data_IF_600474269120
#
_entry.id   IF_600474269120
#
_cell.length_a   1.000
_cell.length_b   1.000
_cell.length_c   1.000
_cell.angle_alpha   90.00
_cell.angle_beta   90.00
_cell.angle_gamma   90.00
#
_symmetry.space_group_name_H-M   'P 1'
#
loop_
_entity.id
_entity.type
_entity.pdbx_description
1 polymer ?
#
# COMPACT_ATOMS: atom_id res chain seq x y z
N UNK A 1 -3.65 -20.69 -6.63
CA UNK A 1 -5.30 -20.53 -7.35
C UNK A 1 -6.03 -19.31 -7.01
N UNK A 2 -6.36 -19.16 -5.64
CA UNK A 2 -7.73 -18.24 -5.16
C UNK A 2 -7.32 -16.83 -6.05
N UNK A 3 -5.75 -16.33 -5.61
CA UNK A 3 -5.61 -14.86 -6.31
C UNK A 3 -5.52 -14.56 -7.67
N UNK A 4 -5.15 -15.65 -8.65
CA UNK A 4 -5.18 -15.60 -9.57
C UNK A 4 -6.60 -15.45 -10.68
N UNK A 5 -7.50 -16.29 -9.75
CA UNK A 5 -8.77 -16.07 -9.73
C UNK A 5 -9.46 -14.49 -10.05
N UNK A 6 -8.99 -13.80 -8.84
CA UNK A 6 -9.24 -12.36 -8.53
C UNK A 6 -8.57 -11.23 -9.81
N UNK A 7 -7.91 -11.96 -10.19
CA UNK A 7 -6.55 -10.93 -10.71
C UNK A 7 -7.29 -11.30 -12.56
N UNK A 8 -7.48 -12.26 -12.55
CA UNK A 8 -8.03 -12.81 -13.73
C UNK A 8 -9.20 -11.34 -14.95
N UNK A 9 -8.33 -11.11 -15.71
CA UNK A 9 -8.55 -10.09 -16.76
C UNK A 9 -8.62 -8.72 -16.21
N UNK A 10 -8.20 -8.45 -15.21
CA UNK A 10 -7.43 -6.80 -14.97
C UNK A 10 -6.59 -6.94 -15.96
N UNK A 11 -6.51 -5.77 -16.25
CA UNK A 11 -5.37 -4.67 -17.36
C UNK A 11 -4.40 -4.29 -16.42
N UNK A 12 -3.36 -4.61 -17.65
CA UNK A 12 -1.95 -3.85 -16.18
C UNK A 12 -1.55 -5.20 -15.49
N UNK A 13 -2.26 -6.45 -15.06
CA UNK A 13 -1.55 -7.19 -14.51
C UNK A 13 -1.71 -8.43 -14.75
N UNK A 14 -0.67 -9.42 -14.45
CA UNK A 14 -0.32 -10.67 -14.35
C UNK A 14 0.08 -11.61 -13.73
N UNK A 15 -0.80 -12.71 -13.50
CA UNK A 15 -0.51 -13.66 -12.27
C UNK A 15 -0.08 -15.18 -13.83
N UNK A 16 0.85 -16.16 -13.10
CA UNK A 16 0.89 -17.44 -13.79
C UNK A 16 0.01 -18.33 -13.46
N UNK A 17 0.09 -18.81 -14.34
CA UNK A 17 -1.02 -20.20 -13.78
C UNK A 17 -0.44 -21.04 -13.34
N UNK A 18 -0.51 -21.77 -12.15
CA UNK A 18 -0.38 -23.19 -11.56
C UNK A 18 -0.33 -24.14 -12.33
N UNK A 19 0.07 -25.43 -12.45
CA UNK A 19 0.15 -25.97 -13.32
C UNK A 19 -0.17 -27.37 -12.25
N UNK A 20 -1.44 -27.77 -12.14
CA UNK A 20 -1.81 -28.34 -10.56
C UNK A 20 -0.79 -30.06 -10.92
N UNK A 21 -1.38 -30.49 -12.15
CA UNK A 21 -0.48 -32.59 -13.52
C UNK A 21 1.07 -31.78 -12.48
N UNK A 22 1.54 -30.83 -12.33
CA UNK A 22 2.94 -30.89 -12.38
C UNK A 22 3.45 -29.83 -11.41
N UNK A 23 2.46 -29.74 -10.25
CA UNK A 23 2.67 -29.54 -8.88
C UNK A 23 2.78 -30.45 -7.63
N UNK A 24 3.38 -30.35 -6.82
CA UNK A 24 3.00 -31.05 -5.25
C UNK A 24 3.33 -30.40 -4.01
N UNK A 25 3.16 -31.43 -2.78
CA UNK A 25 3.58 -30.76 -1.93
C UNK A 25 4.77 -29.52 -1.25
N UNK A 26 5.74 -30.00 -2.21
CA UNK A 26 7.34 -29.12 -1.95
C UNK A 26 7.36 -28.66 -3.24
N UNK A 27 6.91 -28.63 -4.33
CA UNK A 27 7.28 -28.26 -5.92
C UNK A 27 5.71 -27.39 -6.71
N UNK A 28 5.90 -26.48 -6.64
CA UNK A 28 5.31 -25.33 -7.46
C UNK A 28 5.55 -25.08 -8.65
N UNK A 29 4.89 -26.01 -10.08
CA UNK A 29 4.90 -25.51 -11.08
C UNK A 29 3.80 -24.62 -12.05
N UNK A 30 4.41 -23.53 -12.28
CA UNK A 30 3.82 -22.22 -13.22
C UNK A 30 4.19 -22.48 -14.67
N UNK A 31 3.24 -21.31 -15.01
CA UNK A 31 3.49 -20.65 -16.50
C UNK A 31 4.75 -19.60 -16.64
N UNK A 32 5.73 -20.26 -17.66
CA UNK A 32 7.02 -18.47 -17.35
C UNK A 32 6.26 -17.63 -18.30
N UNK A 33 6.44 -16.24 -17.31
CA UNK A 33 6.26 -15.43 -17.79
C UNK A 33 7.43 -14.72 -18.16
N UNK A 34 7.46 -13.95 -19.38
CA UNK A 34 8.58 -13.10 -19.84
C UNK A 34 8.09 -12.02 -19.39
N UNK A 35 9.42 -11.05 -18.53
CA UNK A 35 9.32 -9.97 -18.36
C UNK A 35 10.95 -9.70 -17.68
N UNK A 36 11.19 -8.57 -17.21
CA UNK A 36 12.17 -7.75 -16.76
C UNK A 36 11.97 -7.13 -15.74
N UNK A 37 13.19 -7.25 -14.85
CA UNK A 37 13.03 -6.12 -13.17
C UNK A 37 12.57 -4.78 -13.58
N UNK A 38 11.84 -4.26 -13.03
CA UNK A 38 11.78 -2.67 -12.88
C UNK A 38 12.71 -2.13 -12.90
N UNK A 39 14.53 -2.21 -12.44
CA UNK A 39 14.93 -1.77 -12.38
C UNK A 39 16.08 -1.51 -13.64
N UNK A 40 15.94 -3.17 -14.35
CA UNK A 40 16.00 -2.94 -16.31
C UNK A 40 14.89 -2.49 -16.88
N UNK A 41 13.73 -2.24 -16.26
CA UNK A 41 13.21 -1.88 -17.51
C UNK A 41 12.95 -0.13 -17.24
N UNK A 42 13.62 0.55 -16.26
CA UNK A 42 13.69 1.92 -15.88
C UNK A 42 14.56 2.37 -16.29
N UNK A 43 15.96 1.48 -16.06
CA UNK A 43 17.08 1.74 -17.16
C UNK A 43 16.74 1.46 -18.88
N UNK A 44 15.88 1.19 -19.78
CA UNK A 44 14.98 1.37 -20.52
C UNK A 44 14.67 2.69 -21.12
N UNK A 45 14.55 3.52 -20.04
CA UNK A 45 14.31 4.59 -19.98
C UNK A 45 12.74 5.20 -20.72
N UNK A 46 11.39 4.21 -20.05
CA UNK A 46 10.49 4.92 -20.15
C UNK A 46 10.23 5.44 -20.24
N UNK A 47 8.62 6.03 -21.66
CA UNK A 47 8.12 7.42 -21.54
C UNK A 47 7.99 7.47 -20.33
N UNK A 48 6.86 8.68 -19.85
CA UNK A 48 6.28 9.16 -18.56
C UNK A 48 4.80 8.66 -18.18
N UNK A 49 3.89 8.47 -19.44
CA UNK A 49 3.13 7.81 -19.58
C UNK A 49 2.99 6.38 -19.54
N UNK A 50 4.04 5.42 -19.82
CA UNK A 50 4.22 4.02 -19.37
C UNK A 50 4.21 3.98 -17.65
N UNK A 51 5.11 4.86 -17.22
CA UNK A 51 5.79 4.80 -16.07
C UNK A 51 4.34 5.29 -15.24
N UNK A 52 3.54 6.12 -15.23
CA UNK A 52 2.32 6.58 -14.88
C UNK A 52 1.53 5.80 -14.99
N UNK A 53 1.01 4.63 -16.38
CA UNK A 53 0.21 3.85 -16.03
C UNK A 53 0.73 2.66 -14.93
N UNK A 54 2.10 2.19 -15.17
CA UNK A 54 2.42 1.32 -14.28
C UNK A 54 2.29 1.57 -12.87
N UNK A 55 2.43 2.78 -12.52
CA UNK A 55 1.83 3.29 -11.26
C UNK A 55 0.38 3.21 -10.66
N UNK A 56 -0.07 3.63 -11.55
CA UNK A 56 -1.70 3.39 -11.41
C UNK A 56 -2.15 2.13 -11.41
N UNK A 57 -1.22 0.95 -12.24
CA UNK A 57 -1.62 -0.37 -12.39
C UNK A 57 -1.03 -1.40 -10.76
N UNK A 58 -0.39 -0.88 -10.26
CA UNK A 58 0.26 -1.10 -9.44
C UNK A 58 -0.89 -0.36 -8.05
N UNK A 59 -1.45 0.76 -7.47
CA UNK A 59 -2.23 1.59 -6.77
C UNK A 59 -3.58 0.56 -7.01
N UNK A 60 -4.40 0.45 -8.32
CA UNK A 60 -5.55 0.30 -8.57
C UNK A 60 -5.05 -1.29 -8.04
N UNK A 61 -4.46 -2.64 -7.86
CA UNK A 61 -4.37 -4.07 -7.35
C UNK A 61 -4.39 -3.49 -6.04
N UNK A 62 -3.83 -2.87 -4.89
CA UNK A 62 -3.86 -2.52 -4.19
C UNK A 62 -5.42 -1.97 -3.61
N UNK A 63 -6.18 -1.30 -4.04
CA UNK A 63 -7.91 -1.27 -3.75
C UNK A 63 -8.23 -2.17 -4.05
N UNK A 64 -7.97 -3.24 -4.69
CA UNK A 64 -8.38 -4.63 -5.30
C UNK A 64 -8.57 -5.46 -4.36
N UNK A 65 -7.04 -5.65 -3.97
CA UNK A 65 -6.77 -6.86 -2.78
C UNK A 65 -6.91 -6.61 -1.69
N UNK A 66 -7.17 -5.43 -1.37
CA UNK A 66 -7.73 -4.83 0.25
C UNK A 66 -9.07 -4.60 0.41
N UNK A 67 -9.28 -3.91 -0.38
CA UNK A 67 -10.64 -3.05 0.08
C UNK A 67 -12.03 -3.80 -0.96
N UNK A 68 -11.22 -5.22 -1.97
CA UNK A 68 -12.85 -5.66 -2.23
C UNK A 68 -12.30 -7.10 -2.22
N UNK A 69 -11.10 -7.60 -2.14
CA UNK A 69 -11.21 -9.13 -2.17
C UNK A 69 -11.13 -9.45 -0.84
N UNK A 70 -10.39 -8.40 -0.17
CA UNK A 70 -9.83 -8.80 1.20
C UNK A 70 -8.61 -9.69 1.08
N UNK A 71 -7.47 -10.32 0.41
CA UNK A 71 -6.93 -10.84 -0.07
C UNK A 71 -5.30 -10.02 -0.45
N UNK A 72 -4.41 -9.81 0.22
CA UNK A 72 -3.32 -9.03 0.37
C UNK A 72 -2.23 -9.79 -0.35
N UNK A 73 -1.30 -9.82 -0.83
CA UNK A 73 0.11 -10.19 -1.23
C UNK A 73 0.92 -9.18 -0.56
N UNK A 74 1.73 -9.36 0.73
CA UNK A 74 2.20 -8.33 1.86
C UNK A 74 3.41 -8.27 1.44
N UNK A 75 4.37 -9.15 0.65
CA UNK A 75 5.65 -9.40 0.49
C UNK A 75 6.28 -7.72 -0.48
N UNK A 76 6.82 -6.79 -0.21
CA UNK A 76 6.57 -5.80 -0.98
C UNK A 76 8.04 -5.81 -2.29
N UNK A 77 8.89 -7.12 -1.79
CA UNK A 77 10.37 -7.26 -2.62
C UNK A 77 9.91 -7.09 -3.60
N UNK A 78 10.80 -6.51 -4.45
CA UNK A 78 10.67 -6.17 -5.96
C UNK A 78 10.95 -7.58 -7.05
N UNK A 79 11.88 -8.24 -6.41
CA UNK A 79 12.15 -9.24 -7.07
C UNK A 79 10.75 -10.46 -6.92
N UNK A 80 9.42 -9.99 -6.69
CA UNK A 80 8.37 -10.87 -6.86
C UNK A 80 7.74 -10.16 -8.02
N UNK A 81 8.27 -9.03 -8.77
CA UNK A 81 7.86 -8.12 -9.53
C UNK A 81 8.57 -8.43 -11.08
N UNK A 82 7.62 -8.72 -12.18
CA UNK A 82 8.46 -8.32 -13.05
C UNK A 82 7.60 -7.64 -14.75
N UNK A 83 7.99 -7.04 -14.99
CA UNK A 83 7.31 -5.81 -16.02
C UNK A 83 7.75 -6.83 -17.18
N UNK A 84 6.33 -6.86 -17.80
CA UNK A 84 6.65 -7.66 -19.22
C UNK A 84 6.25 -6.66 -20.63
N UNK A 85 6.71 -7.45 -21.58
CA UNK A 85 6.99 -6.93 -22.72
C UNK A 85 5.75 -5.11 -23.38
N UNK A 86 4.08 -5.80 -22.76
CA UNK A 86 3.44 -4.81 -22.82
C UNK A 86 2.77 -4.13 -21.82
N UNK A 87 4.24 -4.04 -20.39
CA UNK A 87 3.87 -2.58 -19.32
C UNK A 87 3.24 -3.06 -18.43
N UNK A 88 2.68 -4.73 -18.53
CA UNK A 88 1.83 -5.64 -17.33
C UNK A 88 3.07 -5.66 -16.18
N UNK A 89 2.50 -5.52 -15.18
CA UNK A 89 2.79 -5.52 -13.93
C UNK A 89 2.37 -7.51 -13.46
N UNK A 90 4.00 -8.14 -13.46
CA UNK A 90 3.67 -10.18 -13.63
C UNK A 90 4.20 -9.96 -11.88
N UNK A 91 3.05 -10.64 -11.39
CA UNK A 91 3.12 -11.04 -9.84
C UNK A 91 3.61 -12.44 -10.07
N UNK A 92 4.72 -12.70 -9.27
CA UNK A 92 5.21 -14.12 -9.04
C UNK A 92 5.38 -14.83 -7.81
N UNK A 93 5.02 -13.79 -6.66
CA UNK A 93 5.13 -15.01 -5.38
C UNK A 93 3.87 -14.60 -4.76
N UNK A 94 3.29 -15.34 -4.40
CA UNK A 94 2.21 -15.15 -3.16
C UNK A 94 2.17 -16.25 -1.96
N UNK A 95 3.40 -16.22 -1.76
CA UNK A 95 3.58 -17.15 -0.55
C UNK A 95 3.77 -16.20 1.05
N UNK A 96 3.35 -14.84 0.59
CA UNK A 96 3.18 -13.74 2.19
C UNK A 96 1.69 -13.22 1.82
N UNK A 97 0.84 -14.20 1.11
CA UNK A 97 -0.34 -13.72 1.02
C UNK A 97 -1.60 -13.92 2.36
N UNK A 98 -2.24 -12.66 2.58
CA UNK A 98 -2.85 -12.95 3.94
C UNK A 98 -4.41 -12.29 3.69
N UNK A 99 -5.51 -12.61 4.47
CA UNK A 99 -6.60 -12.42 4.29
C UNK A 99 -6.73 -11.60 5.28
N UNK A 100 -7.93 -10.43 4.77
CA UNK A 100 -8.64 -9.62 5.68
C UNK A 100 -9.89 -9.40 5.85
N UNK A 101 -10.70 -10.01 6.74
CA UNK A 101 -11.96 -9.85 6.95
C UNK A 101 -12.88 -8.47 6.94
N UNK A 102 -13.97 -8.64 6.61
CA UNK A 102 -14.67 -7.53 6.13
C UNK A 102 -14.89 -6.56 7.43
N UNK A 103 -14.65 -6.91 8.51
CA UNK A 103 -14.76 -6.05 9.37
C UNK A 103 -14.15 -5.04 9.67
N UNK A 104 -12.19 -6.15 9.84
CA UNK A 104 -11.12 -4.98 9.34
C UNK A 104 -10.92 -4.29 8.56
N UNK A 105 -11.27 -4.28 7.41
CA UNK A 105 -11.55 -3.43 6.53
C UNK A 105 -12.15 -2.65 6.59
N UNK A 106 -13.43 -2.45 7.28
CA UNK A 106 -14.57 -1.07 7.32
C UNK A 106 -13.74 -0.69 8.26
N UNK A 107 -13.14 -0.97 9.42
CA UNK A 107 -12.37 -0.27 10.52
C UNK A 107 -11.07 0.50 9.87
N UNK A 108 -10.50 0.19 8.69
CA UNK A 108 -9.60 0.45 8.19
C UNK A 108 -9.86 1.54 7.72
N UNK A 109 -10.50 1.83 7.12
CA UNK A 109 -11.59 2.44 6.04
C UNK A 109 -12.26 3.75 6.84
N UNK A 110 -12.70 3.57 8.15
CA UNK A 110 -13.21 4.39 8.90
C UNK A 110 -11.90 5.08 9.76
N UNK A 111 -11.10 4.44 10.10
CA UNK A 111 -9.63 4.89 10.28
C UNK A 111 -9.51 5.80 9.26
N UNK A 112 -9.30 5.17 8.22
CA UNK A 112 -8.25 5.99 6.82
C UNK A 112 -9.64 7.32 6.98
N UNK A 113 -10.82 7.54 6.94
CA UNK A 113 -11.55 8.84 6.93
C UNK A 113 -11.78 9.79 8.41
N UNK A 114 -11.16 9.27 10.07
CA UNK A 114 -10.71 9.93 10.47
C UNK A 114 -9.40 11.06 10.41
N UNK A 115 -8.74 10.15 10.19
CA UNK A 115 -7.48 10.70 9.48
C UNK A 115 -7.66 11.95 8.76
N UNK A 116 -8.49 11.50 7.26
CA UNK A 116 -8.80 12.99 6.61
C UNK A 116 -9.00 13.99 6.93
N UNK A 117 -9.91 13.78 7.94
CA UNK A 117 -10.52 15.46 8.86
C UNK A 117 -9.72 15.57 9.89
N UNK A 118 -8.42 15.32 10.50
CA UNK A 118 -7.30 15.79 10.68
C UNK A 118 -7.86 16.39 12.55
N UNK A 119 -9.07 15.89 12.46
CA UNK A 119 -9.58 16.14 14.06
C UNK A 119 -8.67 15.34 15.27
N UNK A 120 -7.53 15.74 15.38
CA UNK A 120 -6.70 15.70 16.61
C UNK A 120 -7.22 14.43 17.94
N UNK A 121 -8.37 14.42 18.53
CA UNK A 121 -8.44 13.72 19.12
C UNK A 121 -9.64 12.58 18.73
N UNK A 122 -10.16 12.63 17.80
CA UNK A 122 -10.86 11.46 17.07
C UNK A 122 -9.66 10.92 16.17
N UNK A 123 -8.97 11.04 15.99
CA UNK A 123 -7.69 10.37 15.74
C UNK A 123 -6.85 9.50 16.78
N UNK A 124 -6.74 9.95 17.62
CA UNK A 124 -6.69 9.20 19.04
C UNK A 124 -7.37 8.49 19.36
N UNK A 125 -8.96 8.70 19.63
CA UNK A 125 -10.08 7.88 20.12
C UNK A 125 -9.68 6.43 19.01
N UNK A 126 -10.10 6.85 17.77
CA UNK A 126 -9.80 5.89 16.70
C UNK A 126 -8.34 4.91 16.44
N UNK A 127 -7.55 5.54 17.11
CA UNK A 127 -6.53 4.77 17.29
C UNK A 127 -6.03 3.33 18.52
N UNK A 128 -6.31 4.24 19.34
CA UNK A 128 -7.18 2.95 20.24
C UNK A 128 -8.09 2.05 19.91
N UNK A 129 -9.52 2.73 19.55
CA UNK A 129 -10.23 1.59 19.01
C UNK A 129 -9.77 0.55 17.76
N UNK A 130 -8.68 0.79 16.72
CA UNK A 130 -8.23 -0.11 15.75
C UNK A 130 -7.40 -0.65 16.51
N UNK A 131 -6.71 -0.69 17.83
CA UNK A 131 -6.03 -1.57 18.52
C UNK A 131 -4.55 -0.97 18.13
N UNK A 132 -3.95 0.06 17.65
CA UNK A 132 -2.87 1.02 17.55
C UNK A 132 -2.11 1.07 18.64
N UNK A 133 -3.03 1.87 19.72
CA UNK A 133 -2.55 2.75 20.75
C UNK A 133 -3.10 2.20 21.97
N UNK A 134 -2.10 1.88 22.63
CA UNK A 134 -2.96 1.51 24.46
C UNK A 134 -3.47 3.16 25.04
N UNK A 135 -4.72 2.75 25.75
CA UNK A 135 -5.01 3.82 26.35
C UNK A 135 -4.18 4.89 27.25
N UNK A 136 -3.10 3.78 28.04
CA UNK A 136 -2.53 4.15 28.87
C UNK A 136 -1.23 4.87 28.25
N UNK A 137 -0.90 5.23 26.91
CA UNK A 137 0.11 6.28 26.34
C UNK A 137 -0.19 7.66 27.07
N UNK A 138 0.88 8.33 27.64
CA UNK A 138 0.89 9.56 27.76
C UNK A 138 1.24 10.46 26.41
N UNK A 139 1.02 12.02 26.92
CA UNK A 139 0.85 13.12 25.99
C UNK A 139 1.33 13.06 25.29
N UNK A 140 3.17 12.66 25.25
CA UNK A 140 4.07 12.73 24.03
C UNK A 140 3.53 11.53 23.06
N UNK A 141 3.24 10.38 23.06
CA UNK A 141 2.68 9.31 22.36
C UNK A 141 1.38 9.79 21.48
N UNK A 142 0.67 10.58 22.17
CA UNK A 142 -0.93 11.02 21.85
C UNK A 142 -0.05 12.14 20.91
N UNK A 143 0.96 12.86 20.86
CA UNK A 143 0.73 13.86 19.99
C UNK A 143 1.73 13.30 18.39
N UNK A 144 2.94 12.59 19.10
CA UNK A 144 3.87 11.39 17.83
C UNK A 144 2.97 10.86 17.19
N UNK A 145 1.81 10.11 17.56
CA UNK A 145 1.21 9.71 16.35
C UNK A 145 0.33 10.76 15.65
N UNK A 146 -0.75 11.75 16.18
CA UNK A 146 -1.24 12.53 15.47
C UNK A 146 0.03 12.98 14.53
N UNK A 147 0.90 13.50 14.24
CA UNK A 147 1.81 13.86 13.49
C UNK A 147 2.61 12.93 12.52
N UNK A 148 2.61 11.68 12.85
CA UNK A 148 2.49 10.42 11.88
C UNK A 148 1.27 10.40 11.48
N UNK A 149 0.28 10.34 11.76
CA UNK A 149 -1.61 10.46 11.17
C UNK A 149 -1.29 11.78 9.85
N UNK A 150 -1.10 12.21 10.22
CA UNK A 150 -1.11 13.63 9.07
C UNK A 150 0.54 13.56 8.28
N UNK A 151 1.60 12.80 8.56
CA UNK A 151 1.85 12.60 7.37
C UNK A 151 1.44 11.99 6.44
N UNK A 152 0.92 10.93 7.15
CA UNK A 152 0.42 9.38 6.59
C UNK A 152 -0.53 9.82 5.39
N UNK A 153 -1.40 10.78 6.17
CA UNK A 153 -2.59 11.55 4.91
C UNK A 153 -2.46 12.20 4.03
N UNK A 154 -1.33 13.26 4.19
CA UNK A 154 -0.70 14.60 3.26
C UNK A 154 -0.27 14.05 1.73
N UNK A 155 0.05 13.09 1.44
CA UNK A 155 -0.40 12.49 -0.01
C UNK A 155 -1.64 12.85 -0.81
N UNK A 156 -2.30 13.00 -0.19
CA UNK A 156 -4.32 13.04 -0.31
C UNK A 156 -4.47 14.15 0.22
N UNK A 157 -3.81 15.33 0.50
CA UNK A 157 -4.20 17.03 0.67
C UNK A 157 -4.51 17.23 -0.56
N UNK A 158 -5.65 18.11 -1.45
CA UNK A 158 -5.82 19.13 -2.46
C UNK A 158 -4.62 19.68 -2.89
N UNK A 159 -3.67 20.42 -2.37
CA UNK A 159 -3.02 21.28 -2.31
C UNK A 159 -1.51 20.25 -2.52
N UNK A 160 -1.59 19.22 -2.37
CA UNK A 160 -0.36 18.10 -3.03
C UNK A 160 -0.76 17.63 -3.93
N UNK A 161 -1.99 17.67 -4.86
CA UNK A 161 -1.93 17.04 -6.11
C UNK A 161 -1.96 17.82 -7.36
N UNK A 162 -0.98 17.58 -8.17
CA UNK A 162 -0.53 15.95 -7.96
C UNK A 162 0.27 15.31 -7.45
N UNK A 163 0.54 14.70 -6.40
CA UNK A 163 1.69 14.29 -5.52
C UNK A 163 2.69 13.51 -5.84
N UNK A 164 4.11 14.14 -6.08
CA UNK A 164 5.79 13.87 -5.86
C UNK A 164 5.74 12.81 -5.12
N UNK A 165 5.56 11.44 -5.74
CA UNK A 165 6.04 10.61 -4.49
C UNK A 165 7.97 10.38 -4.34
N UNK A 166 8.61 11.67 -5.02
CA UNK A 166 9.75 11.57 -5.30
C UNK A 166 10.56 12.69 -4.03
N UNK A 167 9.51 13.49 -3.18
CA UNK A 167 9.44 14.36 -2.47
C UNK A 167 10.64 14.00 -1.45
N UNK A 168 11.42 14.13 -1.19
CA UNK A 168 12.82 13.81 0.08
C UNK A 168 12.43 14.63 0.96
N UNK A 169 11.92 15.76 1.40
CA UNK A 169 11.33 16.36 2.27
C UNK A 169 10.03 15.62 2.99
N UNK A 170 9.46 15.48 2.52
CA UNK A 170 8.06 14.46 3.04
C UNK A 170 8.54 13.33 3.52
N UNK A 171 9.63 12.68 2.27
CA UNK A 171 10.12 11.33 3.05
C UNK A 171 10.53 11.27 4.16
N UNK A 172 11.72 12.63 4.69
CA UNK A 172 12.21 12.85 5.37
C UNK A 172 11.50 13.06 6.53
N UNK A 173 10.78 13.99 6.61
CA UNK A 173 9.38 14.25 7.86
C UNK A 173 8.67 12.79 8.54
N UNK A 174 8.10 11.86 7.37
CA UNK A 174 7.29 11.12 7.27
C UNK A 174 8.54 9.86 8.43
N UNK A 175 9.50 9.80 7.69
CA UNK A 175 10.44 8.82 8.27
C UNK A 175 10.58 9.30 10.08
N UNK A 176 10.74 10.27 10.25
CA UNK A 176 10.94 11.27 11.40
C UNK A 176 9.93 11.27 12.55
N UNK A 177 8.65 11.15 11.95
CA UNK A 177 7.37 11.12 12.91
C UNK A 177 7.23 9.90 12.98
N UNK A 178 7.58 8.51 11.97
CA UNK A 178 7.35 7.36 12.24
C UNK A 178 8.34 6.92 13.83
N UNK A 179 9.58 7.19 13.65
CA UNK A 179 10.58 7.37 14.74
C UNK A 179 10.59 7.57 15.72
N UNK A 180 9.61 8.75 16.32
CA UNK A 180 9.64 9.42 17.01
C UNK A 180 8.29 9.04 17.85
N UNK A 181 7.28 8.90 16.61
CA UNK A 181 6.21 7.83 17.63
C UNK A 181 6.84 6.46 17.76
N UNK A 182 7.53 5.45 17.29
CA UNK A 182 7.80 4.68 18.09
C UNK A 182 9.03 4.14 18.85
N UNK A 183 9.65 5.25 19.14
CA UNK A 183 10.42 5.89 20.54
C UNK A 183 9.52 6.39 21.58
N UNK A 184 8.25 6.67 21.85
CA UNK A 184 7.20 7.01 22.72
C UNK A 184 6.53 6.22 22.94
N UNK A 185 6.48 5.16 22.29
CA UNK A 185 5.47 3.68 22.70
C UNK A 185 5.97 3.59 24.26
N UNK A 186 5.03 2.92 25.09
CA UNK A 186 5.50 1.81 26.46
C UNK A 186 5.03 0.88 26.65
N UNK A 187 3.51 1.06 25.92
CA UNK A 187 2.19 0.19 25.91
C UNK A 187 1.41 -0.71 24.97
N UNK A 188 1.74 0.14 23.79
CA UNK A 188 1.27 -0.48 22.48
C UNK A 188 2.03 -1.49 21.80
N UNK A 189 1.64 -2.39 21.08
CA UNK A 189 2.14 -3.49 20.41
C UNK A 189 0.83 -3.78 19.42
N UNK A 190 1.29 -2.66 18.26
CA UNK A 190 0.60 -3.29 16.94
C UNK A 190 -0.12 -4.34 16.58
N UNK A 191 -1.11 -4.77 16.26
CA UNK A 191 -1.50 -6.17 15.79
C UNK A 191 -0.89 -6.50 14.81
N UNK A 192 -0.32 -7.52 14.20
CA UNK A 192 0.84 -7.90 13.28
C UNK A 192 -0.29 -8.15 11.85
N UNK A 193 -1.49 -7.92 11.76
CA UNK A 193 -2.13 -7.96 9.95
C UNK A 193 -2.29 -6.29 10.00
N UNK A 194 -1.69 -5.32 10.79
CA UNK A 194 -1.79 -4.01 10.32
C UNK A 194 -0.37 -3.73 10.55
N UNK A 195 0.88 -4.43 10.80
CA UNK A 195 1.90 -4.41 10.16
C UNK A 195 2.32 -5.23 9.04
N UNK A 196 2.02 -6.09 8.65
CA UNK A 196 1.41 -6.64 7.33
C UNK A 196 1.52 -5.68 5.98
N UNK A 197 0.06 -5.31 6.63
CA UNK A 197 -0.96 -4.00 5.83
C UNK A 197 0.11 -2.65 5.50
N UNK A 198 0.92 -2.50 6.56
CA UNK A 198 1.39 -1.24 6.53
C UNK A 198 2.99 -1.23 5.62
N UNK A 199 3.75 -2.89 5.69
CA UNK A 199 4.53 -2.95 4.76
C UNK A 199 4.40 -2.87 3.57
N UNK A 200 2.98 -3.59 3.20
CA UNK A 200 2.57 -3.11 1.79
C UNK A 200 2.65 -1.99 1.14
N UNK A 201 1.85 -1.25 2.04
CA UNK A 201 1.50 0.27 1.92
C UNK A 201 3.27 0.96 1.56
N UNK A 202 4.29 0.72 2.49
CA UNK A 202 5.33 1.11 2.01
C UNK A 202 6.15 0.87 1.04
N UNK A 203 5.85 -0.99 0.50
CA UNK A 203 6.51 -0.86 -0.79
C UNK A 203 5.61 -0.63 -1.62
N UNK A 204 4.48 -0.83 -1.89
CA UNK A 204 3.39 0.17 -2.40
C UNK A 204 4.18 1.47 -3.07
N UNK A 205 4.35 2.50 -1.95
CA UNK A 205 5.01 3.75 -2.16
C UNK A 205 6.60 4.08 -2.45
N UNK A 206 7.30 2.88 -2.47
CA UNK A 206 8.63 2.89 -2.85
C UNK A 206 8.68 2.14 -4.27
N UNK A 207 7.69 1.32 -4.68
CA UNK A 207 7.66 1.52 -5.95
C UNK A 207 7.23 2.18 -6.58
N UNK A 208 6.25 3.25 -6.56
CA UNK A 208 5.81 3.98 -7.10
C UNK A 208 6.58 5.36 -7.15
N UNK A 209 7.23 5.34 -6.42
CA UNK A 209 8.77 6.42 -6.03
C UNK A 209 9.56 6.06 -6.88
N UNK A 210 9.92 4.76 -7.18
CA UNK A 210 10.86 4.50 -8.33
C UNK A 210 10.34 4.34 -9.36
N UNK A 211 9.43 4.94 -10.08
CA UNK A 211 8.89 5.10 -11.16
C UNK A 211 8.92 6.43 -11.82
N UNK A 212 9.19 7.00 -10.86
CA UNK A 212 9.63 8.91 -10.77
C UNK A 212 8.26 9.74 -11.87
N UNK A 213 7.57 9.34 -11.12
CA UNK A 213 5.86 9.92 -11.38
C UNK A 213 5.53 10.72 -10.37
N UNK A 214 4.29 12.02 -10.78
CA UNK A 214 3.36 12.64 -10.12
C UNK A 214 2.04 12.19 -10.29
N UNK A 215 1.41 11.75 -9.68
CA UNK A 215 0.14 11.33 -9.51
C UNK A 215 -1.33 11.84 -8.56
N UNK A 216 -2.18 12.47 -9.77
CA UNK A 216 -3.13 12.44 -8.79
C UNK A 216 -3.57 11.38 -8.25
N UNK A 217 -4.21 11.47 -6.65
CA UNK A 217 -4.66 10.92 -6.14
C UNK A 217 -6.20 10.69 -5.60
N UNK A 218 -7.24 11.37 -5.93
CA UNK A 218 -8.23 12.06 -6.03
C UNK A 218 -8.80 10.88 -5.79
N UNK A 219 -9.09 9.81 -7.10
CA UNK A 219 -9.54 8.44 -7.58
C UNK A 219 -9.10 7.40 -6.32
N UNK A 220 -7.95 7.34 -6.27
CA UNK A 220 -7.37 6.29 -5.34
C UNK A 220 -8.00 6.62 -3.41
N UNK A 221 -7.74 8.04 -3.47
CA UNK A 221 -9.08 7.94 -1.94
C UNK A 221 -10.24 7.53 -1.72
N UNK A 222 -10.96 8.16 -3.05
CA UNK A 222 -12.46 7.93 -2.96
C UNK A 222 -12.50 6.29 -3.25
N UNK A 223 -11.50 5.63 -3.88
CA UNK A 223 -11.34 4.01 -3.50
C UNK A 223 -11.34 3.53 -2.15
N UNK A 224 -10.51 4.21 -1.25
CA UNK A 224 -10.10 3.63 -0.29
C UNK A 224 -11.06 4.31 0.93
N UNK A 225 -11.84 5.76 1.02
CA UNK A 225 -12.73 6.27 1.70
C UNK A 225 -14.10 6.67 1.46
N UNK A 226 -14.35 6.40 0.31
CA UNK A 226 -15.38 6.87 -0.21
C UNK A 226 -16.21 8.32 -0.22
N UNK A 227 -15.25 9.29 0.00
CA UNK A 227 -15.10 10.57 0.44
C UNK A 227 -13.96 11.12 -0.93
N UNK A 228 -14.10 12.72 -0.55
CA UNK A 228 -13.55 13.85 -1.10
C UNK A 228 -12.26 13.75 -0.30
N UNK A 229 -11.27 14.41 -0.98
CA UNK A 229 -9.54 14.80 -0.54
C UNK A 229 -9.38 15.25 0.32
N UNK A 230 -9.01 15.06 1.44
CA UNK A 230 -8.81 15.96 3.12
C UNK A 230 -8.74 17.47 2.21
N UNK A 231 -8.79 18.86 2.91
CA UNK A 231 -9.05 19.94 2.44
C UNK A 231 -7.52 20.55 2.64
N UNK A 232 -6.60 19.99 3.35
CA UNK A 232 -5.21 20.63 3.21
C UNK A 232 -4.33 21.06 2.66
#
# INVERSE_FOLDING_TARGET
>A
ADYRRHADGLDGIRVPLAIESHSGRRVLTMSWENGVSLDDWMRSKPPLARRERLARAMLDLFCREFFLWGLVQTDPNFANFLISQRDELVLLDFGATLRYDEDFRQDYTRFLRTMGGLDREAIWAEGIRFGLLDEREGTEARENFYQLMCCSVEPFFVSRQPFAFEDIDYARRTREAGQKFAMSLKYSAPPHHILFLHRKLGGLFNFVKRLDVRLDLTEFWQRMVGGELPAR
#
